data_IF_141490594510
#
_entry.id   IF_141490594510
#
_cell.length_a   1.000
_cell.length_b   1.000
_cell.length_c   1.000
_cell.angle_alpha   90.00
_cell.angle_beta   90.00
_cell.angle_gamma   90.00
#
_symmetry.space_group_name_H-M   'P 1'
#
loop_
_entity.id
_entity.type
_entity.pdbx_description
1 polymer ?
#
# COMPACT_ATOMS: atom_id res chain seq x y z
N UNK A 1 6.05 -44.13 2.78
CA UNK A 1 5.56 -43.05 3.49
C UNK A 1 5.11 -41.92 2.85
N UNK A 2 3.79 -41.22 2.16
CA UNK A 2 3.77 -40.13 1.77
C UNK A 2 3.56 -39.40 2.54
N UNK A 3 4.04 -38.38 2.15
CA UNK A 3 4.37 -36.78 3.23
C UNK A 3 3.41 -36.35 2.71
N UNK A 4 2.26 -35.31 4.11
CA UNK A 4 0.95 -34.81 3.47
C UNK A 4 1.65 -33.21 2.70
N UNK A 5 0.86 -34.19 1.25
CA UNK A 5 0.56 -32.32 0.78
C UNK A 5 0.62 -31.35 1.49
N UNK A 6 1.16 -30.20 1.65
CA UNK A 6 1.15 -28.99 2.41
C UNK A 6 -0.05 -28.53 2.13
N UNK A 7 -1.06 -28.32 3.10
CA UNK A 7 -2.78 -27.58 3.44
C UNK A 7 -2.46 -26.24 3.60
N UNK A 8 -1.24 -25.40 2.16
CA UNK A 8 -1.41 -24.22 2.47
C UNK A 8 -2.25 -24.17 1.47
N UNK A 9 -3.47 -23.31 1.69
CA UNK A 9 -3.94 -22.48 0.80
C UNK A 9 -3.47 -21.01 0.26
N UNK A 10 -2.93 -21.08 -1.08
CA UNK A 10 -2.86 -20.10 -1.39
C UNK A 10 -3.76 -18.56 -1.74
N UNK A 11 -3.63 -17.90 -1.26
CA UNK A 11 -4.48 -16.74 -1.41
C UNK A 11 -3.90 -15.69 -2.49
N UNK A 12 -4.66 -15.42 -3.91
CA UNK A 12 -3.80 -14.21 -4.48
C UNK A 12 -5.28 -13.21 -5.35
N UNK A 13 -4.99 -12.10 -5.24
CA UNK A 13 -5.58 -11.25 -5.51
C UNK A 13 -4.53 -10.12 -6.48
N UNK A 14 -5.32 -10.44 -7.29
CA UNK A 14 -4.26 -9.52 -8.49
C UNK A 14 -4.26 -8.08 -8.68
N UNK A 15 -5.77 -7.64 -8.00
CA UNK A 15 -5.79 -6.00 -8.06
C UNK A 15 -5.58 -5.45 -6.04
N UNK A 16 -5.11 -6.25 -5.47
CA UNK A 16 -5.03 -5.97 -4.09
C UNK A 16 -3.90 -5.13 -4.57
N UNK A 17 -2.59 -5.33 -5.11
CA UNK A 17 -1.83 -4.20 -4.98
C UNK A 17 -2.43 -2.50 -5.58
N UNK A 18 -3.20 -2.88 -6.58
CA UNK A 18 -4.26 -1.62 -7.15
C UNK A 18 -5.17 -0.78 -6.04
N UNK A 19 -5.68 -1.87 -5.53
CA UNK A 19 -6.44 -1.15 -4.56
C UNK A 19 -5.73 -0.56 -3.62
N UNK A 20 -4.76 -1.05 -2.79
CA UNK A 20 -3.50 -0.55 -1.52
C UNK A 20 -3.52 0.67 -2.48
N UNK A 21 -2.91 1.05 -3.68
CA UNK A 21 -2.44 2.31 -3.66
C UNK A 21 -3.32 3.22 -4.47
N UNK A 22 -4.46 2.76 -4.55
CA UNK A 22 -5.93 3.76 -4.54
C UNK A 22 -6.16 4.49 -3.32
N UNK A 23 -5.95 3.72 -2.51
CA UNK A 23 -6.37 3.60 -1.08
C UNK A 23 -4.87 4.77 -0.40
N UNK A 24 -4.06 4.77 -0.72
CA UNK A 24 -2.77 5.27 -0.29
C UNK A 24 -2.98 6.59 -0.79
N UNK A 25 -3.11 7.09 -2.28
CA UNK A 25 -3.57 8.26 -2.97
C UNK A 25 -4.78 8.47 -2.37
N UNK A 26 -5.66 8.40 -1.88
CA UNK A 26 -6.78 9.09 -1.42
C UNK A 26 -6.07 9.33 0.19
N UNK A 27 -5.63 8.43 0.86
CA UNK A 27 -4.58 9.25 2.06
C UNK A 27 -3.97 10.06 2.07
N UNK A 28 -3.22 10.36 0.96
CA UNK A 28 -2.35 11.48 0.92
C UNK A 28 -3.23 12.52 0.42
N UNK A 29 -4.27 12.93 -0.24
CA UNK A 29 -4.78 13.67 -0.66
C UNK A 29 -5.91 14.39 0.48
N UNK A 30 -6.23 13.30 1.28
CA UNK A 30 -6.90 14.22 2.84
C UNK A 30 -6.06 14.16 3.98
N UNK A 31 -4.47 13.69 3.57
CA UNK A 31 -3.41 14.59 4.52
C UNK A 31 -3.77 13.78 6.00
N UNK A 32 -4.08 12.50 6.01
CA UNK A 32 -4.20 11.74 7.05
C UNK A 32 -2.85 9.94 6.59
N UNK A 33 -2.63 9.81 7.99
CA UNK A 33 -0.86 8.68 8.11
C UNK A 33 0.29 9.32 6.99
N UNK A 34 0.14 10.69 6.71
CA UNK A 34 0.90 11.39 5.76
C UNK A 34 2.33 11.27 7.05
N UNK A 35 3.21 11.03 7.39
CA UNK A 35 4.36 10.97 8.46
C UNK A 35 5.46 11.66 7.53
N UNK A 36 5.73 12.49 6.26
CA UNK A 36 6.84 12.92 5.13
C UNK A 36 6.05 14.45 4.77
N UNK A 37 6.95 15.40 5.00
CA UNK A 37 6.40 16.43 4.25
C UNK A 37 7.20 16.57 3.13
N UNK A 38 7.35 16.82 1.48
CA UNK A 38 8.49 16.67 0.47
C UNK A 38 7.80 18.45 0.05
N UNK A 39 8.92 18.88 -0.02
CA UNK A 39 8.92 20.08 -0.62
C UNK A 39 9.97 20.44 -1.77
N UNK A 40 9.24 20.42 -3.07
CA UNK A 40 9.96 21.23 -4.35
C UNK A 40 9.05 22.48 -4.72
N UNK A 41 10.68 23.30 -5.45
CA UNK A 41 10.12 24.61 -5.76
C UNK A 41 8.93 25.41 -5.55
N UNK A 42 9.44 25.11 -3.72
CA UNK A 42 8.39 26.14 -3.30
C UNK A 42 7.24 25.59 -2.99
N UNK A 43 6.39 24.26 -3.24
CA UNK A 43 5.48 23.23 -3.37
C UNK A 43 5.56 22.79 -2.15
N UNK A 44 4.76 22.06 -0.92
CA UNK A 44 4.68 21.21 -0.09
C UNK A 44 3.74 19.95 -0.32
N UNK A 45 4.31 18.70 -0.56
CA UNK A 45 3.26 17.38 -0.72
C UNK A 45 3.67 16.88 0.20
N UNK A 46 2.40 16.10 1.13
CA UNK A 46 2.36 15.22 2.08
C UNK A 46 2.50 13.63 0.91
N UNK A 47 3.24 12.95 1.99
CA UNK A 47 4.02 12.16 1.71
C UNK A 47 2.77 10.46 2.53
N UNK A 48 2.76 9.48 2.32
CA UNK A 48 2.11 8.97 2.90
C UNK A 48 3.48 7.40 3.28
N UNK A 49 4.20 7.53 4.18
CA UNK A 49 4.91 6.12 4.15
C UNK A 49 4.61 4.97 3.95
N UNK A 50 5.36 4.02 3.37
CA UNK A 50 4.94 2.34 3.67
C UNK A 50 5.73 1.77 4.51
#
# INVERSE_FOLDING_TARGET
MCSPASSKILYRNPRFLRLAFLELHHQQQSGVFCDVLLQAEGKRLQQVLK
#
